data_IF_687618081775
#
_entry.id   IF_687618081775
#
_cell.length_a   1.000
_cell.length_b   1.000
_cell.length_c   1.000
_cell.angle_alpha   90.00
_cell.angle_beta   90.00
_cell.angle_gamma   90.00
#
_symmetry.space_group_name_H-M   'P 1'
#
loop_
_entity.id
_entity.type
_entity.pdbx_description
1 polymer ?
#
# COMPACT_ATOMS: atom_id res chain seq x y z
N UNK A 1 -1.78 13.79 -20.74
CA UNK A 1 -1.48 12.75 -20.02
C UNK A 1 -2.43 12.47 -19.32
N UNK A 2 -3.29 11.11 -19.09
CA UNK A 2 -4.37 10.62 -17.95
C UNK A 2 -3.65 10.01 -16.88
N UNK A 3 -3.72 10.43 -15.81
CA UNK A 3 -2.98 10.29 -14.59
C UNK A 3 -3.61 8.90 -14.04
N UNK A 4 -3.76 7.85 -14.75
CA UNK A 4 -3.81 6.83 -13.90
C UNK A 4 -3.69 6.10 -12.57
N UNK A 5 -4.72 6.47 -11.55
CA UNK A 5 -4.53 6.54 -10.29
C UNK A 5 -4.52 4.91 -9.91
N UNK A 6 -3.32 3.95 -9.00
CA UNK A 6 -3.49 3.05 -9.12
C UNK A 6 -3.36 2.81 -7.50
N UNK A 7 -4.21 2.00 -6.60
CA UNK A 7 -4.20 1.35 -5.93
C UNK A 7 -2.55 1.14 -5.16
N UNK A 8 -1.76 2.24 -4.55
CA UNK A 8 -1.13 2.27 -3.86
C UNK A 8 -0.98 1.42 -2.69
N UNK A 9 -1.21 1.50 -1.40
CA UNK A 9 -2.19 1.11 -0.15
C UNK A 9 -3.36 0.49 0.08
N UNK A 10 -3.81 -0.53 -0.31
CA UNK A 10 -5.69 -0.79 -0.46
C UNK A 10 -6.12 -0.68 1.04
N UNK A 11 -5.20 -1.13 1.79
CA UNK A 11 -5.93 -0.92 3.26
C UNK A 11 -4.67 -0.29 4.29
N UNK A 12 -5.24 0.91 4.87
CA UNK A 12 -4.22 1.36 5.71
C UNK A 12 -4.60 1.96 6.86
N UNK A 13 -4.46 1.78 8.14
CA UNK A 13 -5.36 1.82 9.70
C UNK A 13 -4.73 3.38 9.45
N UNK A 14 -5.73 4.49 10.04
CA UNK A 14 -5.47 5.44 10.41
C UNK A 14 -5.27 5.24 12.30
N UNK A 15 -4.07 5.44 13.39
CA UNK A 15 -3.96 5.81 14.21
C UNK A 15 -3.81 6.96 15.20
N UNK A 16 -4.37 6.75 16.23
CA UNK A 16 -4.44 7.89 16.90
C UNK A 16 -5.63 9.00 16.61
N UNK A 17 -6.36 7.43 16.73
CA UNK A 17 -7.84 8.71 16.52
C UNK A 17 -8.24 9.97 17.20
N UNK A 18 -8.40 10.98 16.79
CA UNK A 18 -8.65 12.24 17.42
C UNK A 18 -9.91 12.59 16.93
N UNK A 19 -10.37 11.96 17.06
CA UNK A 19 -12.34 12.35 17.08
C UNK A 19 -13.06 11.46 17.66
N UNK A 20 -14.58 11.76 17.95
CA UNK A 20 -15.90 10.37 17.78
C UNK A 20 -15.93 10.13 16.50
N UNK A 21 -15.63 9.00 16.13
CA UNK A 21 -16.69 8.74 14.48
C UNK A 21 -17.95 8.87 14.74
N UNK A 22 -18.69 7.87 15.34
CA UNK A 22 -20.29 8.46 15.23
C UNK A 22 -20.78 9.78 15.52
N UNK A 23 -19.75 10.58 16.05
CA UNK A 23 -20.24 11.96 15.69
C UNK A 23 -19.85 12.97 14.89
N UNK A 24 -18.77 12.38 14.32
CA UNK A 24 -17.75 13.31 12.98
C UNK A 24 -18.96 12.82 11.82
N UNK A 25 -19.73 12.08 11.20
CA UNK A 25 -20.45 12.46 10.00
C UNK A 25 -19.57 11.96 8.92
N UNK A 26 -18.55 11.02 9.30
CA UNK A 26 -17.89 10.74 8.51
C UNK A 26 -18.62 8.77 8.22
N UNK A 27 -18.32 8.91 6.90
CA UNK A 27 -18.77 7.71 5.70
C UNK A 27 -17.83 6.66 5.20
N UNK A 28 -17.74 5.76 4.54
CA UNK A 28 -16.79 5.03 3.78
C UNK A 28 -17.65 5.76 2.25
N UNK A 29 -15.70 5.68 1.60
CA UNK A 29 -15.71 6.81 0.17
C UNK A 29 -15.58 7.98 0.30
N UNK A 30 -16.15 8.62 1.64
CA UNK A 30 -15.35 9.97 2.24
C UNK A 30 -14.04 10.05 1.38
N UNK A 31 -13.85 10.94 0.69
CA UNK A 31 -12.28 11.99 0.62
C UNK A 31 -11.55 12.22 1.72
N UNK A 32 -10.38 11.48 1.95
CA UNK A 32 -9.69 12.31 2.70
C UNK A 32 -7.99 13.16 2.34
N UNK A 33 -7.47 13.77 2.99
CA UNK A 33 -6.48 14.40 2.04
C UNK A 33 -5.11 13.68 3.39
N UNK A 34 -3.90 13.68 2.79
CA UNK A 34 -2.84 13.73 3.83
C UNK A 34 -1.75 15.04 3.85
N UNK A 35 -1.46 14.95 4.47
CA UNK A 35 -0.58 16.02 5.21
C UNK A 35 1.06 15.49 5.97
N UNK A 36 1.85 15.58 5.45
CA UNK A 36 3.10 15.67 6.70
C UNK A 36 3.29 16.82 7.84
N UNK A 37 3.12 16.12 8.55
CA UNK A 37 3.02 16.57 10.40
C UNK A 37 4.24 17.40 10.81
N UNK A 38 4.33 18.19 11.43
CA UNK A 38 5.87 18.86 11.64
C UNK A 38 6.50 17.74 12.98
N UNK A 39 6.00 17.10 13.31
CA UNK A 39 6.74 15.92 13.83
C UNK A 39 7.28 15.05 13.22
N UNK A 40 7.01 14.93 11.76
CA UNK A 40 7.36 13.77 10.79
C UNK A 40 6.73 12.79 10.56
N UNK A 41 5.03 13.17 10.80
CA UNK A 41 4.00 11.38 10.52
C UNK A 41 3.19 12.09 9.55
N UNK A 42 2.51 11.54 8.94
CA UNK A 42 2.06 11.32 7.94
C UNK A 42 0.22 11.26 8.54
N UNK A 43 -0.45 12.98 8.52
CA UNK A 43 -1.41 12.97 9.10
C UNK A 43 -3.10 13.05 8.69
N UNK A 44 -3.71 12.35 8.56
CA UNK A 44 -4.83 11.93 7.80
C UNK A 44 -5.96 13.36 8.28
N UNK A 45 -6.43 13.50 7.19
CA UNK A 45 -7.84 14.86 7.26
C UNK A 45 -8.74 14.79 6.41
N UNK A 46 -10.52 15.07 6.83
CA UNK A 46 -11.33 14.97 6.09
C UNK A 46 -12.13 15.80 6.53
N UNK A 47 -13.08 15.44 5.71
CA UNK A 47 -14.40 16.56 6.31
C UNK A 47 -15.61 15.97 7.14
N UNK A 48 -15.49 16.95 7.99
CA UNK A 48 -15.85 16.33 9.46
C UNK A 48 -17.14 17.43 9.74
N UNK A 49 -18.38 16.77 11.03
CA UNK A 49 -18.92 17.83 10.95
C UNK A 49 -18.77 17.69 12.39
N UNK A 50 -18.57 18.86 12.84
CA UNK A 50 -18.00 19.41 14.29
C UNK A 50 -19.53 20.26 14.90
N UNK A 51 -19.01 20.46 16.25
CA UNK A 51 -20.55 21.47 16.41
C UNK A 51 -19.91 22.73 17.01
N UNK A 52 -19.74 24.11 16.31
CA UNK A 52 -19.05 25.31 16.87
C UNK A 52 -20.26 25.93 17.70
N UNK A 53 -19.31 26.12 19.24
CA UNK A 53 -19.91 26.53 20.71
C UNK A 53 -21.16 25.48 21.04
N UNK A 54 -20.87 24.10 20.55
CA UNK A 54 -22.05 23.30 21.07
C UNK A 54 -23.23 23.33 20.61
N UNK A 55 -23.29 24.21 19.63
CA UNK A 55 -25.08 24.53 18.82
C UNK A 55 -25.29 24.71 17.54
N UNK A 56 -24.20 24.84 16.66
CA UNK A 56 -24.48 25.16 15.22
C UNK A 56 -23.81 23.53 14.67
N UNK A 57 -24.07 22.42 13.78
CA UNK A 57 -23.05 21.62 13.06
C UNK A 57 -22.17 22.26 11.69
N UNK A 58 -21.16 23.17 11.84
CA UNK A 58 -20.53 23.07 10.50
C UNK A 58 -19.51 21.65 10.33
N UNK A 59 -19.59 21.80 8.80
CA UNK A 59 -18.62 20.88 8.24
C UNK A 59 -17.61 21.70 8.06
N UNK A 60 -16.83 20.69 8.54
CA UNK A 60 -14.96 21.71 8.09
C UNK A 60 -14.09 20.61 8.06
N UNK A 61 -12.76 20.59 7.57
CA UNK A 61 -11.79 20.15 7.81
C UNK A 61 -10.82 19.52 9.17
N UNK A 62 -10.93 18.46 9.61
CA UNK A 62 -10.62 18.10 10.59
C UNK A 62 -9.77 16.48 10.54
N UNK A 63 -8.80 16.66 11.68
CA UNK A 63 -7.64 15.68 11.69
C UNK A 63 -8.23 14.63 12.52
N UNK A 64 -8.16 13.43 11.28
CA UNK A 64 -8.74 11.93 11.63
C UNK A 64 -7.64 10.98 13.31
N UNK A 65 -6.38 11.59 12.07
CA UNK A 65 -5.59 10.75 12.61
C UNK A 65 -3.79 10.48 12.33
N UNK A 66 -3.07 9.89 12.29
CA UNK A 66 -1.78 10.10 11.50
C UNK A 66 -1.65 8.45 10.84
N UNK A 67 -0.85 7.80 9.87
CA UNK A 67 -0.97 6.57 9.87
C UNK A 67 0.28 5.75 10.13
N UNK A 68 0.33 4.89 10.64
CA UNK A 68 1.75 3.96 10.92
C UNK A 68 3.20 4.21 10.36
N UNK A 69 4.23 3.94 10.55
CA UNK A 69 5.37 4.58 10.35
C UNK A 69 5.60 4.07 8.84
N UNK A 70 5.29 2.42 8.89
CA UNK A 70 5.48 1.83 7.54
C UNK A 70 4.78 2.73 6.55
N UNK A 71 3.21 2.78 6.56
CA UNK A 71 2.79 3.52 5.41
C UNK A 71 3.33 5.09 5.49
N UNK A 72 3.80 5.92 6.22
CA UNK A 72 4.13 6.69 6.38
C UNK A 72 5.81 6.75 5.97
N UNK A 73 6.50 6.23 6.25
CA UNK A 73 7.77 6.00 4.95
C UNK A 73 6.97 6.08 3.34
N UNK A 74 6.22 4.97 2.93
CA UNK A 74 5.62 4.99 1.86
C UNK A 74 5.18 6.14 1.17
N UNK A 75 3.93 7.40 1.97
CA UNK A 75 3.48 8.28 1.51
C UNK A 75 4.55 9.48 1.83
N UNK A 76 4.88 9.85 2.27
CA UNK A 76 6.38 10.86 2.66
C UNK A 76 6.87 11.46 1.69
N UNK A 77 7.53 10.65 0.58
CA UNK A 77 7.66 10.84 -0.36
C UNK A 77 7.26 11.75 -1.82
N UNK A 78 6.00 10.82 -1.30
CA UNK A 78 5.31 11.38 -2.51
C UNK A 78 3.99 13.13 -1.83
N UNK A 79 4.28 12.77 -0.57
CA UNK A 79 3.78 14.23 -0.46
C UNK A 79 4.69 15.10 -0.57
N UNK A 80 6.34 15.24 -0.17
CA UNK A 80 7.14 15.95 -0.17
C UNK A 80 7.24 16.70 -1.67
N UNK A 81 7.18 15.29 -2.95
CA UNK A 81 7.12 15.70 -4.27
C UNK A 81 5.62 16.72 -5.01
N UNK A 82 4.88 16.93 -3.92
CA UNK A 82 3.14 17.54 -4.44
C UNK A 82 2.98 16.34 -5.27
N UNK A 83 3.34 15.29 -5.09
CA UNK A 83 2.12 13.79 -6.10
C UNK A 83 1.03 14.27 -5.48
N UNK A 84 0.04 14.02 -6.87
CA UNK A 84 -1.40 13.95 -6.83
C UNK A 84 -1.99 12.34 -5.96
N UNK A 85 -2.00 12.76 -4.46
CA UNK A 85 -2.72 11.40 -4.11
C UNK A 85 -4.40 11.46 -3.88
N UNK A 86 -5.20 10.01 -4.35
CA UNK A 86 -6.44 10.47 -3.81
C UNK A 86 -6.39 9.15 -2.35
N UNK A 87 -6.91 9.70 -1.43
CA UNK A 87 -7.18 9.15 -0.09
C UNK A 87 -8.83 8.82 -0.02
N UNK A 88 -9.50 7.58 0.41
CA UNK A 88 -10.23 7.20 0.52
C UNK A 88 -10.92 6.49 1.68
N UNK A 89 -12.17 6.79 2.69
CA UNK A 89 -12.25 5.95 3.59
C UNK A 89 -12.70 4.77 3.11
N UNK A 90 -12.19 3.44 3.63
CA UNK A 90 -13.04 2.43 3.40
C UNK A 90 -13.48 1.46 4.25
N UNK A 91 -13.27 1.88 5.17
CA UNK A 91 -13.89 0.97 6.37
C UNK A 91 -13.94 2.10 7.58
N UNK A 92 -14.91 1.92 8.40
CA UNK A 92 -15.11 2.71 9.66
C UNK A 92 -15.99 1.43 10.57
N UNK A 93 -14.93 1.73 12.06
CA UNK A 93 -15.48 1.48 13.04
C UNK A 93 -16.18 2.35 13.88
N UNK A 94 -17.23 2.59 14.03
CA UNK A 94 -17.36 3.63 15.23
C UNK A 94 -17.29 2.83 16.76
N UNK A 95 -17.71 3.49 17.65
CA UNK A 95 -17.08 3.76 19.22
C UNK A 95 -18.73 2.44 19.66
N UNK A 96 -19.78 2.57 18.93
CA UNK A 96 -20.79 1.73 19.63
C UNK A 96 -20.92 0.34 19.28
N UNK A 97 -19.65 0.50 17.59
CA UNK A 97 -20.04 -1.14 17.22
C UNK A 97 -18.55 -2.07 17.18
N UNK A 98 -17.60 -0.67 18.09
CA UNK A 98 -16.40 -1.49 18.65
C UNK A 98 -16.56 -2.37 19.69
N UNK A 99 -17.05 -2.52 20.68
CA UNK A 99 -17.71 -3.12 21.50
C UNK A 99 -16.72 -3.01 22.48
N UNK A 100 -15.97 -4.49 22.80
CA UNK A 100 -14.53 -4.05 23.53
C UNK A 100 -13.46 -3.09 23.37
N UNK A 101 -13.73 -3.36 21.94
CA UNK A 101 -12.04 -3.14 21.05
C UNK A 101 -12.54 -1.60 20.60
N UNK A 102 -10.93 -1.22 20.11
CA UNK A 102 -11.05 0.38 19.92
C UNK A 102 -11.90 1.04 18.73
N UNK A 103 -12.06 2.39 18.27
CA UNK A 103 -13.07 2.93 17.04
C UNK A 103 -11.83 2.66 16.05
N UNK A 104 -12.47 2.15 14.52
CA UNK A 104 -11.02 2.09 13.68
C UNK A 104 -11.71 2.94 12.34
N UNK A 105 -10.78 3.87 11.92
CA UNK A 105 -10.88 4.22 10.58
C UNK A 105 -9.57 3.63 9.65
N UNK A 106 -10.29 2.82 8.43
CA UNK A 106 -9.39 2.61 7.32
C UNK A 106 -9.40 3.22 6.32
N UNK A 107 -8.34 3.49 5.52
CA UNK A 107 -8.17 4.43 4.48
C UNK A 107 -7.54 3.53 3.33
N UNK A 108 -8.10 4.01 1.64
CA UNK A 108 -7.06 3.21 0.77
C UNK A 108 -6.79 4.98 0.29
N UNK A 109 -5.17 4.31 -0.32
CA UNK A 109 -4.51 5.00 -0.55
C UNK A 109 -4.42 4.92 -2.22
N UNK A 110 -4.53 6.00 -2.99
CA UNK A 110 -4.62 5.35 -4.50
C UNK A 110 -3.11 6.70 -5.12
N UNK A 111 -2.89 6.61 -6.48
CA UNK A 111 -1.85 7.52 -6.31
C UNK A 111 -0.81 6.79 -7.66
N UNK A 112 0.59 7.16 -8.29
CA UNK A 112 1.18 6.39 -8.92
C UNK A 112 2.15 5.90 -8.26
N UNK A 113 2.15 4.23 -8.88
CA UNK A 113 2.78 2.96 -8.14
C UNK A 113 4.80 3.91 -8.15
N UNK A 114 4.91 4.53 -9.39
CA UNK A 114 6.48 4.54 -9.04
C UNK A 114 6.97 5.06 -7.88
N UNK A 115 6.16 5.42 -6.69
CA UNK A 115 6.55 5.73 -5.92
C UNK A 115 6.42 4.69 -4.62
N UNK A 116 6.21 3.21 -4.75
CA UNK A 116 6.11 2.44 -4.42
C UNK A 116 7.33 1.65 -5.19
N UNK A 117 8.36 2.10 -6.22
CA UNK A 117 9.58 1.27 -6.30
C UNK A 117 10.68 1.29 -5.31
N UNK A 118 10.80 2.07 -4.10
CA UNK A 118 12.33 2.08 -3.57
C UNK A 118 11.87 0.68 -2.99
N UNK A 119 10.71 0.48 -2.48
CA UNK A 119 10.09 -0.96 -1.65
C UNK A 119 9.45 -1.85 -2.11
N UNK A 120 9.59 -1.72 -3.75
CA UNK A 120 9.86 -2.94 -4.56
C UNK A 120 10.80 -3.32 -5.26
N UNK A 121 12.17 -3.11 -4.64
CA UNK A 121 13.14 -2.97 -5.24
C UNK A 121 13.60 -4.01 -4.01
N UNK A 122 14.12 -5.45 -4.85
CA UNK A 122 14.36 -6.24 -4.20
C UNK A 122 15.82 -6.57 -3.83
N UNK A 123 16.24 -6.55 -2.26
CA UNK A 123 17.56 -6.22 -2.08
C UNK A 123 18.38 -7.24 -2.32
N UNK A 124 19.37 -6.58 -2.91
CA UNK A 124 20.52 -7.48 -3.99
C UNK A 124 20.87 -8.91 -3.01
N UNK A 125 20.66 -9.03 -1.83
CA UNK A 125 20.37 -10.06 -1.26
C UNK A 125 19.60 -11.09 -1.30
N UNK A 126 18.46 -10.69 -2.11
CA UNK A 126 17.59 -11.92 -2.29
C UNK A 126 17.34 -11.83 -3.65
N UNK A 127 18.13 -11.48 -4.74
CA UNK A 127 18.13 -11.49 -5.94
C UNK A 127 18.46 -12.85 -6.44
N UNK A 128 17.67 -13.43 -7.34
CA UNK A 128 17.95 -14.64 -6.90
C UNK A 128 19.58 -14.72 -7.88
N UNK A 129 20.15 -15.85 -7.09
CA UNK A 129 21.99 -15.73 -8.24
C UNK A 129 21.13 -16.19 -9.43
N UNK A 130 22.22 -15.29 -10.37
CA UNK A 130 22.01 -15.50 -11.81
C UNK A 130 21.70 -16.83 -12.22
N UNK A 131 20.73 -17.38 -13.22
CA UNK A 131 20.93 -18.78 -13.57
C UNK A 131 22.49 -19.13 -14.04
N UNK A 132 23.17 -20.03 -12.91
CA UNK A 132 24.79 -20.72 -13.12
C UNK A 132 24.62 -20.74 -14.87
N UNK A 133 25.15 -20.18 -16.03
CA UNK A 133 25.63 -21.01 -16.84
C UNK A 133 25.81 -22.02 -17.19
N UNK A 134 25.94 -23.14 -17.22
CA UNK A 134 26.36 -24.29 -16.40
C UNK A 134 25.85 -25.64 -16.29
N UNK A 135 24.64 -26.00 -17.42
CA UNK A 135 24.59 -27.36 -17.87
C UNK A 135 25.50 -27.34 -19.01
N UNK A 136 26.34 -27.86 -18.86
CA UNK A 136 27.30 -28.93 -20.03
C UNK A 136 26.54 -30.10 -20.73
N UNK A 137 25.71 -29.51 -21.58
CA UNK A 137 24.92 -30.65 -22.38
C UNK A 137 26.02 -31.52 -23.21
N UNK A 138 27.53 -31.64 -22.54
CA UNK A 138 28.26 -32.68 -23.58
C UNK A 138 28.16 -33.92 -23.53
N UNK A 139 26.62 -34.06 -24.68
CA UNK A 139 26.55 -35.62 -25.39
C UNK A 139 27.71 -36.42 -25.50
N UNK A 140 27.99 -37.62 -24.68
CA UNK A 140 29.36 -38.79 -25.09
C UNK A 140 28.31 -39.37 -26.72
N UNK A 141 28.67 -38.65 -27.71
CA UNK A 141 28.50 -39.38 -28.90
C UNK A 141 30.09 -40.26 -28.79
N UNK A 142 29.55 -41.59 -28.53
CA UNK A 142 31.00 -42.75 -28.90
C UNK A 142 30.45 -44.27 -28.20
N UNK A 143 29.23 -44.84 -29.54
CA UNK A 143 29.21 -46.10 -28.94
C UNK A 143 29.23 -46.68 -31.03
N UNK A 144 30.44 -48.06 -31.35
CA UNK A 144 30.71 -48.41 -32.47
C UNK A 144 29.49 -49.16 -32.98
N UNK A 145 29.22 -49.35 -34.28
CA UNK A 145 28.12 -49.85 -34.63
C UNK A 145 28.68 -51.34 -35.03
N UNK A 146 27.48 -51.89 -34.37
CA UNK A 146 27.52 -53.46 -34.32
C UNK A 146 27.78 -54.66 -35.48
N UNK A 147 28.70 -55.07 -35.59
CA UNK A 147 28.98 -55.85 -37.15
C UNK A 147 28.09 -56.96 -37.31
N UNK A 148 27.31 -56.61 -37.78
CA UNK A 148 25.93 -58.69 -38.22
C UNK A 148 26.86 -59.05 -39.81
N UNK A 149 27.83 -59.67 -39.46
CA UNK A 149 28.31 -60.47 -40.51
C UNK A 149 27.68 -61.96 -40.57
N UNK A 150 26.34 -62.06 -40.99
CA UNK A 150 25.82 -63.05 -41.46
C UNK A 150 26.37 -63.82 -42.86
N UNK A 151 27.19 -64.76 -42.45
CA UNK A 151 27.60 -65.58 -43.24
C UNK A 151 27.15 -67.45 -43.29
N UNK A 152 25.84 -67.59 -43.96
CA UNK A 152 25.29 -69.23 -44.86
C UNK A 152 24.97 -68.99 -45.46
N UNK A 153 24.83 -69.48 -46.69
CA UNK A 153 25.63 -70.82 -46.93
C UNK A 153 26.46 -70.33 -47.98
#
# INVERSE_FOLDING_TARGET
>A
MRDVLEPILPVVPVEGIALHIGRSGLSMGDPCEAQLLPDGHVGIFARVRQRFLGLIPLWRQGYLGHVGPVAGQVLTPALLDGATLRLRVVQLTPEHLAGAGMPEILISVWGDTRWLAPFLAVPPAFAPDAPEDGFDNTTPDDAPPARSGRRAR
#
